data_IF_669321601453
#
_entry.id   IF_669321601453
#
_cell.length_a   1.000
_cell.length_b   1.000
_cell.length_c   1.000
_cell.angle_alpha   90.00
_cell.angle_beta   90.00
_cell.angle_gamma   90.00
#
_symmetry.space_group_name_H-M   'P 1'
#
loop_
_entity.id
_entity.type
_entity.pdbx_description
1 polymer ?
#
# COMPACT_ATOMS: atom_id res chain seq x y z
N UNK A 1 -1.16 -7.24 -12.85
CA UNK A 1 -1.95 -8.63 -12.56
C UNK A 1 -2.65 -8.29 -11.14
N UNK A 2 -3.85 -9.18 -10.68
CA UNK A 2 -4.65 -8.53 -9.92
C UNK A 2 -3.43 -9.29 -8.29
N UNK A 3 -4.08 -8.91 -7.02
CA UNK A 3 -3.65 -9.49 -5.95
C UNK A 3 -3.44 -10.73 -5.77
N UNK A 4 -2.14 -10.90 -5.60
CA UNK A 4 -2.60 -13.09 -5.28
C UNK A 4 -1.88 -13.61 -6.24
N UNK A 5 -1.70 -12.80 -7.91
CA UNK A 5 -1.07 -13.80 -8.99
C UNK A 5 0.24 -13.93 -8.68
N UNK A 6 1.00 -13.91 -7.94
CA UNK A 6 2.57 -13.62 -8.04
C UNK A 6 3.18 -12.58 -8.60
N UNK A 7 3.07 -11.81 -8.20
CA UNK A 7 3.55 -10.32 -9.14
C UNK A 7 5.36 -10.44 -8.84
N UNK A 8 5.71 -10.50 -7.20
CA UNK A 8 6.90 -10.39 -7.07
C UNK A 8 7.60 -11.37 -7.68
N UNK A 9 7.50 -13.34 -7.61
CA UNK A 9 7.67 -13.88 -8.23
C UNK A 9 8.26 -13.24 -9.90
N UNK A 10 7.16 -12.99 -10.41
CA UNK A 10 7.38 -12.36 -11.59
C UNK A 10 8.60 -11.54 -12.13
N UNK A 11 8.51 -10.53 -11.38
CA UNK A 11 9.71 -9.60 -10.99
C UNK A 11 11.01 -10.26 -11.13
N UNK A 12 11.10 -11.49 -9.80
CA UNK A 12 12.18 -12.35 -9.39
C UNK A 12 13.11 -13.17 -10.54
N UNK A 13 11.66 -13.06 -11.30
CA UNK A 13 12.11 -13.95 -12.43
C UNK A 13 12.47 -13.53 -13.48
N UNK A 14 11.84 -12.64 -14.17
CA UNK A 14 12.30 -11.54 -15.08
C UNK A 14 13.71 -11.05 -14.70
N UNK A 15 14.04 -10.05 -13.73
CA UNK A 15 15.10 -10.22 -13.24
C UNK A 15 16.41 -10.71 -13.49
N UNK A 16 16.29 -12.13 -12.86
CA UNK A 16 16.90 -13.36 -13.40
C UNK A 16 17.55 -13.63 -14.64
N UNK A 17 16.51 -14.19 -15.44
CA UNK A 17 16.24 -14.74 -16.66
C UNK A 17 17.14 -13.95 -17.32
N UNK A 18 16.78 -12.28 -17.74
CA UNK A 18 17.09 -11.42 -18.41
C UNK A 18 18.58 -10.81 -17.85
N UNK A 19 19.16 -11.70 -16.54
CA UNK A 19 20.35 -11.22 -15.94
C UNK A 19 20.90 -9.74 -15.73
N UNK A 20 19.80 -8.78 -15.56
CA UNK A 20 19.33 -7.94 -15.07
C UNK A 20 19.92 -7.25 -13.89
N UNK A 21 20.99 -7.78 -13.21
CA UNK A 21 21.46 -7.08 -12.00
C UNK A 21 22.63 -6.15 -12.08
N UNK A 22 23.27 -5.44 -11.40
CA UNK A 22 22.39 -4.79 -10.14
C UNK A 22 21.00 -4.39 -10.19
N UNK A 23 20.32 -4.82 -9.41
CA UNK A 23 18.56 -4.65 -9.14
C UNK A 23 18.89 -3.61 -8.08
N UNK A 24 17.58 -2.99 -7.87
CA UNK A 24 17.31 -2.06 -7.14
C UNK A 24 15.46 -2.00 -6.96
N UNK A 25 15.39 -2.76 -5.95
CA UNK A 25 13.98 -2.69 -5.56
C UNK A 25 13.29 -1.81 -4.38
N UNK A 26 12.53 -0.96 -5.07
CA UNK A 26 11.74 0.03 -4.02
C UNK A 26 10.50 -0.72 -3.98
N UNK A 27 9.74 -0.58 -2.42
CA UNK A 27 8.55 -1.29 -2.24
C UNK A 27 8.21 -0.89 -0.90
N UNK A 28 6.90 -0.81 -0.39
CA UNK A 28 6.79 -0.84 0.92
C UNK A 28 7.60 -1.16 2.35
N UNK A 29 7.70 -0.19 3.08
CA UNK A 29 8.67 -0.42 4.49
C UNK A 29 8.83 -2.00 4.54
N UNK A 30 7.17 -2.27 5.09
CA UNK A 30 6.97 -3.29 5.18
C UNK A 30 7.71 -4.56 4.77
N UNK A 31 7.41 -4.71 3.37
CA UNK A 31 7.88 -5.54 1.84
C UNK A 31 8.80 -5.98 2.07
N UNK A 32 9.79 -4.85 2.90
CA UNK A 32 11.90 -5.30 2.55
C UNK A 32 12.00 -6.38 3.05
N UNK A 33 11.63 -7.27 4.12
CA UNK A 33 12.05 -8.49 4.46
C UNK A 33 11.69 -9.78 3.78
N UNK A 34 9.90 -9.44 3.12
CA UNK A 34 9.55 -10.20 2.28
C UNK A 34 10.11 -10.62 1.01
N UNK A 35 10.33 -9.37 0.22
CA UNK A 35 11.25 -9.05 -0.75
C UNK A 35 12.62 -10.02 -0.85
N UNK A 36 13.12 -9.69 0.52
CA UNK A 36 14.70 -10.51 0.91
C UNK A 36 14.28 -11.91 0.76
N UNK A 37 13.44 -12.52 1.55
CA UNK A 37 12.92 -14.21 1.46
C UNK A 37 12.60 -14.97 0.30
N UNK A 38 12.12 -13.38 -0.40
CA UNK A 38 11.68 -13.95 -2.19
C UNK A 38 13.08 -14.52 -2.95
N UNK A 39 13.68 -13.31 -3.23
CA UNK A 39 15.01 -13.59 -3.73
C UNK A 39 15.84 -14.66 -3.30
N UNK A 40 15.72 -15.04 -2.14
CA UNK A 40 16.54 -15.97 -1.60
C UNK A 40 15.90 -17.32 -1.94
N UNK A 41 14.36 -17.26 -1.56
CA UNK A 41 13.41 -18.86 -1.80
C UNK A 41 13.33 -18.90 -3.40
N UNK A 42 13.46 -17.77 -3.99
CA UNK A 42 13.10 -18.31 -6.26
C UNK A 42 14.23 -17.95 -6.49
N UNK A 43 15.45 -17.20 -6.45
CA UNK A 43 16.60 -17.02 -7.13
C UNK A 43 17.58 -17.56 -6.67
N UNK A 44 17.54 -18.07 -5.43
CA UNK A 44 18.89 -18.37 -4.22
C UNK A 44 20.00 -17.36 -4.22
N UNK A 45 19.44 -16.11 -4.42
CA UNK A 45 20.16 -15.17 -4.33
C UNK A 45 20.23 -14.34 -2.49
N UNK A 46 21.18 -13.93 -2.22
CA UNK A 46 20.92 -13.15 -1.18
C UNK A 46 21.01 -11.62 -1.57
N UNK A 47 20.21 -10.64 -0.96
CA UNK A 47 19.52 -9.58 -1.18
C UNK A 47 19.65 -8.81 0.34
N UNK A 48 20.28 -7.24 0.01
CA UNK A 48 20.43 -6.56 1.24
C UNK A 48 19.59 -5.33 1.07
N UNK A 49 18.74 -5.09 2.29
CA UNK A 49 18.29 -3.88 2.71
C UNK A 49 19.09 -2.98 3.48
N UNK A 50 18.51 -1.90 2.15
CA UNK A 50 19.36 -0.38 2.51
C UNK A 50 18.64 -0.10 3.77
N UNK A 51 19.74 0.06 5.08
CA UNK A 51 19.40 0.65 6.08
C UNK A 51 20.57 1.71 6.94
N UNK A 52 20.58 2.23 8.14
CA UNK A 52 21.43 3.43 8.16
C UNK A 52 22.97 2.30 8.62
N UNK A 53 22.58 1.75 8.71
CA UNK A 53 24.26 1.11 9.42
C UNK A 53 24.71 0.78 7.44
N UNK A 54 24.25 0.54 6.89
CA UNK A 54 25.09 0.03 5.21
C UNK A 54 25.11 1.68 4.47
N UNK A 55 24.12 2.52 4.82
CA UNK A 55 24.52 3.93 4.37
C UNK A 55 25.20 3.94 3.18
N UNK A 56 26.74 3.98 4.02
CA UNK A 56 28.07 4.65 3.72
C UNK A 56 28.49 3.73 2.61
N UNK A 57 28.40 2.57 2.88
CA UNK A 57 29.21 0.73 2.34
C UNK A 57 28.45 0.34 0.96
N UNK A 58 26.82 0.69 1.03
CA UNK A 58 25.94 -0.66 0.50
C UNK A 58 27.08 -0.76 -1.23
N UNK A 59 27.22 0.21 -1.70
CA UNK A 59 27.78 0.28 -3.05
C UNK A 59 29.17 -0.93 -2.65
N UNK A 60 30.14 -0.76 -1.72
CA UNK A 60 30.78 -1.75 -1.89
C UNK A 60 30.64 -3.38 -1.57
N UNK A 61 29.30 -3.59 -1.05
CA UNK A 61 28.77 -5.08 -1.44
C UNK A 61 28.58 -5.14 -2.83
N UNK A 62 28.56 -4.45 -3.61
CA UNK A 62 28.33 -4.74 -5.69
C UNK A 62 29.87 -4.58 -6.00
N UNK A 63 31.00 -3.86 -5.59
CA UNK A 63 32.30 -3.73 -6.03
C UNK A 63 33.10 -5.28 -6.09
N UNK A 64 32.59 -5.64 -4.49
CA UNK A 64 33.05 -7.05 -4.03
C UNK A 64 32.38 -8.13 -4.72
N UNK A 65 31.28 -7.99 -5.15
CA UNK A 65 30.59 -8.84 -6.17
C UNK A 65 29.83 -9.74 -4.82
N UNK A 66 29.82 -9.45 -3.71
CA UNK A 66 28.74 -10.02 -2.15
C UNK A 66 27.46 -9.92 -2.54
N UNK A 67 26.95 -8.87 -3.49
CA UNK A 67 25.71 -8.63 -3.50
C UNK A 67 25.02 -7.60 -4.60
N UNK A 68 24.24 -8.09 -5.46
CA UNK A 68 23.78 -7.41 -6.68
C UNK A 68 22.56 -7.11 -6.72
N UNK A 69 21.67 -7.14 -5.70
CA UNK A 69 20.09 -7.03 -5.10
C UNK A 69 20.14 -6.32 -3.94
N UNK A 70 19.58 -4.75 -4.45
CA UNK A 70 19.24 -3.65 -3.17
C UNK A 70 17.69 -3.64 -2.51
N UNK A 71 17.31 -3.82 -1.55
CA UNK A 71 16.00 -3.23 -1.17
C UNK A 71 15.56 -2.01 -0.68
N UNK A 72 15.03 -1.13 -0.90
CA UNK A 72 14.98 -0.09 -0.28
C UNK A 72 12.99 0.51 -0.39
N UNK A 73 12.91 1.26 0.76
CA UNK A 73 11.31 1.98 0.93
C UNK A 73 11.62 3.45 0.08
N UNK A 74 10.09 3.41 -0.11
CA UNK A 74 9.78 5.06 -0.80
C UNK A 74 10.54 5.74 0.45
N UNK A 75 10.06 5.98 1.48
CA UNK A 75 10.76 7.35 1.97
C UNK A 75 12.46 7.46 2.38
N UNK A 76 12.89 6.62 1.98
CA UNK A 76 14.26 6.58 2.41
C UNK A 76 14.96 6.42 1.20
N UNK A 77 14.76 6.73 -0.51
CA UNK A 77 15.18 7.26 -1.25
C UNK A 77 16.19 8.48 -1.47
N UNK A 78 15.33 9.77 -0.85
CA UNK A 78 15.99 10.65 -0.48
C UNK A 78 17.69 10.57 0.51
N UNK A 79 17.81 9.47 1.06
CA UNK A 79 18.78 9.13 2.05
C UNK A 79 19.82 8.42 1.49
N UNK A 80 19.11 7.62 0.50
CA UNK A 80 20.59 6.42 -0.24
C UNK A 80 20.82 7.56 -1.74
N UNK A 81 20.01 7.70 -2.08
CA UNK A 81 20.24 8.37 -3.52
C UNK A 81 20.09 9.68 -4.05
N UNK A 82 19.76 10.70 -2.83
CA UNK A 82 19.82 12.07 -3.31
C UNK A 82 21.00 13.13 -2.22
N UNK A 83 22.18 13.45 -3.39
CA UNK A 83 22.60 14.36 -3.08
C UNK A 83 22.21 15.94 -1.92
N UNK A 84 21.35 16.29 -2.92
CA UNK A 84 21.08 17.26 -2.99
C UNK A 84 19.65 18.19 -3.52
N UNK A 85 18.96 18.41 -2.56
CA UNK A 85 17.95 19.24 -3.31
C UNK A 85 17.63 20.80 -3.30
N UNK A 86 17.99 21.15 -4.42
CA UNK A 86 17.98 22.59 -4.17
C UNK A 86 16.79 23.66 -3.72
N UNK A 87 16.70 24.20 -3.30
CA UNK A 87 15.13 25.33 -2.60
C UNK A 87 15.19 26.07 -3.07
N UNK A 88 14.49 25.56 -4.57
CA UNK A 88 13.86 26.80 -5.81
C UNK A 88 12.31 26.84 -5.69
N UNK A 89 11.68 28.07 -6.23
CA UNK A 89 10.09 28.23 -5.87
C UNK A 89 9.23 27.05 -6.48
N UNK A 90 9.94 26.32 -7.28
CA UNK A 90 9.02 24.89 -7.79
C UNK A 90 9.99 23.79 -7.87
N UNK A 91 9.44 22.49 -6.92
CA UNK A 91 10.08 21.63 -7.00
C UNK A 91 10.33 20.42 -8.45
N UNK A 92 11.06 20.70 -9.24
CA UNK A 92 11.17 19.98 -10.31
C UNK A 92 12.01 18.94 -10.55
N UNK A 93 12.34 17.91 -11.51
CA UNK A 93 13.29 17.00 -11.78
C UNK A 93 14.67 18.25 -12.01
N UNK A 94 14.93 19.09 -12.58
CA UNK A 94 15.89 20.37 -12.51
C UNK A 94 16.43 20.30 -11.25
N UNK A 95 15.74 20.34 -9.82
CA UNK A 95 16.03 20.98 -8.58
C UNK A 95 16.94 19.78 -7.48
N UNK A 96 16.49 18.38 -8.26
CA UNK A 96 16.88 17.39 -7.88
C UNK A 96 18.64 17.04 -8.13
N UNK A 97 19.18 16.99 -7.24
CA UNK A 97 21.23 16.34 -7.61
C UNK A 97 20.94 15.12 -7.04
N UNK A 98 20.91 13.95 -8.22
CA UNK A 98 21.14 12.45 -7.71
C UNK A 98 22.66 12.14 -7.18
N UNK A 99 22.37 11.16 -6.41
CA UNK A 99 24.16 10.34 -6.28
C UNK A 99 24.44 9.24 -7.80
N UNK A 100 25.25 9.73 -7.95
CA UNK A 100 25.86 9.07 -9.21
C UNK A 100 26.02 7.66 -9.33
N UNK A 101 26.18 6.92 -7.81
CA UNK A 101 25.91 5.68 -8.02
C UNK A 101 24.67 4.63 -8.13
N UNK A 102 23.07 5.53 -8.93
CA UNK A 102 21.99 4.93 -9.29
C UNK A 102 22.89 4.44 -10.26
N UNK A 103 23.58 4.83 -10.99
CA UNK A 103 23.98 4.58 -12.49
C UNK A 103 24.55 2.83 -12.64
N UNK A 104 24.53 2.52 -11.11
CA UNK A 104 25.28 1.44 -10.95
C UNK A 104 24.06 0.12 -11.23
N UNK A 105 22.61 0.44 -10.96
CA UNK A 105 21.56 -0.58 -11.21
C UNK A 105 20.96 -0.38 -12.28
N UNK A 106 21.27 -2.24 -13.11
CA UNK A 106 20.71 -1.90 -14.46
C UNK A 106 19.37 -2.49 -14.49
N UNK A 107 18.61 -2.92 -13.19
CA UNK A 107 17.43 -2.62 -13.48
C UNK A 107 16.74 -2.18 -11.91
N UNK A 108 15.42 -1.75 -11.60
CA UNK A 108 14.56 -1.15 -10.87
C UNK A 108 13.65 -1.69 -10.83
N UNK A 109 12.93 -2.24 -10.14
CA UNK A 109 11.70 -2.55 -9.11
C UNK A 109 10.83 -1.83 -8.33
N UNK A 110 9.82 -1.63 -8.98
CA UNK A 110 8.59 -0.76 -7.89
C UNK A 110 7.59 -1.36 -7.89
N UNK A 111 7.57 -1.81 -5.95
CA UNK A 111 6.64 -2.14 -5.76
C UNK A 111 5.12 -1.92 -5.51
N UNK A 112 4.03 -2.07 -5.81
CA UNK A 112 2.96 -0.78 -5.05
C UNK A 112 3.41 0.82 -6.16
N UNK A 113 3.33 0.49 -7.17
CA UNK A 113 3.87 1.59 -7.90
C UNK A 113 2.89 2.73 -8.05
N UNK A 114 1.70 2.30 -8.06
CA UNK A 114 0.40 3.92 -7.39
C UNK A 114 0.55 4.20 -6.72
N UNK A 115 1.65 4.23 -5.41
CA UNK A 115 2.33 5.22 -5.11
C UNK A 115 3.24 6.01 -5.86
N UNK A 116 3.34 6.12 -6.65
CA UNK A 116 4.11 6.88 -7.30
C UNK A 116 2.92 7.63 -8.34
N UNK A 117 1.76 7.90 -8.31
CA UNK A 117 0.81 7.84 -9.33
C UNK A 117 0.88 9.82 -9.74
N UNK A 118 1.11 10.50 -8.42
CA UNK A 118 1.47 11.98 -8.42
C UNK A 118 2.48 12.70 -9.01
N UNK A 119 3.05 12.99 -9.98
CA UNK A 119 3.72 14.37 -10.89
C UNK A 119 4.19 15.08 -9.85
N UNK A 120 3.79 15.54 -8.60
CA UNK A 120 4.11 16.60 -7.65
C UNK A 120 4.92 15.94 -6.61
N UNK A 121 4.27 15.08 -6.43
CA UNK A 121 5.16 14.83 -5.19
C UNK A 121 7.09 14.35 -5.31
N UNK A 122 7.48 14.57 -4.21
CA UNK A 122 9.61 14.11 -3.65
C UNK A 122 9.45 12.40 -4.37
N UNK A 123 8.55 12.00 -3.57
CA UNK A 123 9.07 10.50 -3.57
C UNK A 123 8.42 10.25 -5.51
N UNK A 124 8.02 10.44 -6.56
CA UNK A 124 7.12 10.19 -7.42
C UNK A 124 8.93 10.85 -7.93
N UNK A 125 9.54 11.84 -7.94
CA UNK A 125 10.18 12.36 -8.93
C UNK A 125 11.83 11.31 -7.96
N UNK A 126 11.72 11.22 -7.21
CA UNK A 126 12.73 10.34 -6.56
C UNK A 126 12.93 9.46 -7.64
N UNK A 127 12.18 8.76 -7.64
CA UNK A 127 11.79 7.09 -8.19
C UNK A 127 11.89 7.79 -9.87
N UNK A 128 11.15 8.41 -10.39
CA UNK A 128 11.56 9.14 -11.60
C UNK A 128 13.40 9.34 -12.10
N UNK A 129 13.76 10.10 -11.42
CA UNK A 129 15.19 10.21 -11.44
C UNK A 129 16.00 8.99 -11.61
N UNK A 130 15.67 7.69 -10.49
CA UNK A 130 16.50 6.73 -10.26
C UNK A 130 16.14 5.67 -11.37
N UNK A 131 14.99 5.85 -12.09
CA UNK A 131 14.68 5.08 -12.87
C UNK A 131 15.11 5.45 -14.35
N UNK A 132 15.82 6.71 -14.57
CA UNK A 132 16.07 7.49 -15.68
C UNK A 132 17.52 6.67 -16.36
N UNK A 133 17.17 5.96 -17.83
CA UNK A 133 17.79 5.73 -19.01
C UNK A 133 18.32 4.00 -18.17
N UNK A 134 17.57 3.71 -17.30
CA UNK A 134 17.75 2.36 -17.08
C UNK A 134 16.93 1.19 -18.01
N UNK A 135 18.08 0.14 -17.91
CA UNK A 135 17.40 -0.78 -19.37
C UNK A 135 16.21 -1.83 -19.07
N UNK A 136 15.55 -1.94 -17.70
CA UNK A 136 14.88 -2.61 -17.15
C UNK A 136 14.35 -2.02 -15.47
N UNK A 137 12.90 -1.56 -15.71
CA UNK A 137 11.97 -1.05 -15.46
C UNK A 137 10.91 -1.70 -15.33
N UNK A 138 10.54 -2.19 -14.27
CA UNK A 138 9.33 -3.66 -13.43
C UNK A 138 8.39 -2.22 -12.62
N UNK A 139 6.90 -2.22 -12.80
CA UNK A 139 6.19 -1.43 -11.96
C UNK A 139 5.07 -2.61 -11.95
N UNK A 140 5.04 -3.02 -10.34
CA UNK A 140 4.35 -3.77 -10.03
C UNK A 140 3.05 -3.07 -9.62
N UNK A 141 2.10 -3.43 -9.56
CA UNK A 141 0.65 -2.98 -9.15
C UNK A 141 -0.71 -3.77 -8.89
N UNK A 142 -1.44 -4.04 -8.00
CA UNK A 142 -2.91 -4.75 -8.47
C UNK A 142 -3.91 -3.39 -8.81
N UNK A 143 -3.43 -2.36 -9.01
CA UNK A 143 -4.14 -0.71 -9.12
C UNK A 143 -3.70 0.18 -9.40
N UNK A 144 -3.38 0.29 -11.07
CA UNK A 144 -2.56 1.31 -11.37
C UNK A 144 -3.31 2.41 -11.66
N UNK A 145 -4.62 2.35 -11.83
CA UNK A 145 -5.54 3.75 -12.06
C UNK A 145 -6.15 3.68 -10.55
N UNK A 146 -6.31 4.58 -9.35
CA UNK A 146 -6.94 4.38 -8.17
C UNK A 146 -8.35 5.49 -8.15
N UNK A 147 -7.99 7.06 -9.14
CA UNK A 147 -8.77 7.63 -9.46
C UNK A 147 -9.46 7.58 -10.58
N UNK A 148 -8.38 8.43 -11.58
CA UNK A 148 -8.86 8.07 -13.00
C UNK A 148 -7.22 8.72 -13.51
N UNK A 149 -7.60 8.40 -14.56
CA UNK A 149 -6.44 8.35 -16.25
C UNK A 149 -5.53 9.14 -15.59
N UNK A 150 -5.06 9.67 -15.17
CA UNK A 150 -4.35 11.00 -14.66
C UNK A 150 -3.24 10.24 -14.08
N UNK A 151 -3.71 9.11 -13.34
CA UNK A 151 -2.89 8.40 -12.55
C UNK A 151 -1.63 7.63 -13.08
N UNK A 152 -2.37 7.39 -14.33
CA UNK A 152 -1.06 6.60 -15.34
C UNK A 152 -0.06 7.31 -15.96
N UNK A 153 0.32 9.02 -15.83
CA UNK A 153 1.02 9.82 -16.42
C UNK A 153 2.22 10.11 -15.72
N UNK A 154 2.63 9.80 -14.44
CA UNK A 154 3.64 9.33 -13.47
C UNK A 154 4.39 7.97 -13.92
N UNK A 155 3.38 7.07 -13.71
CA UNK A 155 3.91 5.88 -13.71
C UNK A 155 4.17 5.31 -15.37
N UNK A 156 3.64 5.80 -16.50
CA UNK A 156 4.37 6.04 -18.01
C UNK A 156 5.51 6.56 -17.91
N UNK A 157 5.86 7.82 -17.29
CA UNK A 157 7.19 8.68 -16.73
C UNK A 157 8.10 7.83 -16.74
N UNK A 158 7.59 7.48 -15.77
CA UNK A 158 8.70 6.44 -14.95
C UNK A 158 9.43 5.92 -15.43
N UNK A 159 8.75 5.15 -16.53
CA UNK A 159 9.15 3.74 -17.38
C UNK A 159 9.49 4.14 -18.43
N UNK A 160 9.81 5.87 -19.01
CA UNK A 160 9.99 6.28 -20.08
C UNK A 160 9.25 5.73 -21.75
N UNK A 161 7.74 5.68 -21.00
CA UNK A 161 6.82 5.50 -22.03
C UNK A 161 5.66 6.26 -22.65
N UNK A 162 5.69 7.43 -21.80
CA UNK A 162 4.68 8.32 -22.01
C UNK A 162 4.24 8.54 -23.28
N UNK A 163 5.70 8.95 -24.23
CA UNK A 163 5.42 9.36 -25.69
C UNK A 163 5.27 8.45 -26.29
N UNK A 164 5.03 7.10 -25.89
CA UNK A 164 4.27 6.04 -27.03
C UNK A 164 2.67 6.41 -26.39
N UNK A 165 2.44 7.32 -25.80
CA UNK A 165 0.89 7.67 -25.86
C UNK A 165 0.87 9.09 -26.04
N UNK A 166 1.65 9.49 -27.02
CA UNK A 166 1.92 11.11 -27.62
C UNK A 166 2.19 12.24 -26.77
N UNK A 167 2.85 12.26 -25.27
CA UNK A 167 3.40 12.80 -24.48
C UNK A 167 2.18 12.98 -23.16
N UNK A 168 2.69 14.11 -22.70
CA UNK A 168 1.48 14.59 -21.28
C UNK A 168 0.47 15.55 -21.90
N UNK A 169 0.58 16.31 -23.14
CA UNK A 169 -0.58 16.58 -23.64
C UNK A 169 -1.37 16.37 -24.44
N UNK A 170 -1.03 15.07 -25.44
CA UNK A 170 -1.77 14.72 -26.02
C UNK A 170 -2.39 13.52 -25.05
N UNK A 171 -1.63 12.87 -24.15
CA UNK A 171 -2.23 12.23 -23.13
C UNK A 171 -3.77 12.60 -21.99
N UNK A 172 -3.39 14.03 -21.58
CA UNK A 172 -4.50 14.71 -20.98
C UNK A 172 -6.13 15.00 -21.93
N UNK A 173 -5.52 15.24 -23.02
CA UNK A 173 -6.37 15.93 -23.67
C UNK A 173 -7.17 14.65 -24.89
N UNK A 174 -6.59 13.44 -25.04
CA UNK A 174 -7.42 12.34 -25.39
C UNK A 174 -8.03 11.14 -24.15
N UNK A 175 -7.56 11.23 -22.98
CA UNK A 175 -7.67 10.16 -22.21
C UNK A 175 -8.33 10.41 -20.72
N UNK A 176 -7.76 12.00 -20.22
CA UNK A 176 -8.60 12.70 -19.62
C UNK A 176 -9.43 13.94 -19.72
N UNK A 177 -10.83 13.61 -18.99
CA UNK A 177 -12.08 14.52 -19.39
C UNK A 177 -11.89 15.69 -17.89
N UNK A 178 -10.86 15.94 -18.13
CA UNK A 178 -10.71 16.88 -17.15
C UNK A 178 -9.75 16.00 -16.33
N UNK A 179 -9.66 16.97 -14.83
CA UNK A 179 -8.58 16.56 -13.50
C UNK A 179 -8.93 15.39 -12.81
N UNK A 180 -10.47 14.76 -12.97
CA UNK A 180 -11.49 14.03 -12.31
C UNK A 180 -12.08 12.89 -12.88
N UNK A 181 -12.02 13.35 -14.82
CA UNK A 181 -12.78 12.50 -15.22
C UNK A 181 -11.53 11.86 -16.19
N UNK A 182 -12.19 10.16 -16.77
CA UNK A 182 -11.72 9.34 -17.55
C UNK A 182 -12.45 9.57 -19.48
N UNK A 183 -11.85 9.49 -20.15
CA UNK A 183 -12.38 9.61 -21.31
C UNK A 183 -11.43 7.95 -22.26
N UNK A 184 -12.14 7.63 -22.95
CA UNK A 184 -11.23 6.79 -24.11
C UNK A 184 -10.67 5.54 -23.29
N UNK A 185 -10.89 5.13 -22.86
CA UNK A 185 -10.94 4.20 -21.70
C UNK A 185 -10.45 2.71 -22.60
N UNK A 186 -11.64 2.38 -23.47
CA UNK A 186 -11.02 1.21 -23.89
C UNK A 186 -10.02 1.18 -24.90
N UNK A 187 -9.51 2.66 -25.74
CA UNK A 187 -8.18 2.85 -26.37
C UNK A 187 -7.73 2.86 -25.67
N UNK A 188 -7.16 3.32 -24.43
CA UNK A 188 -5.97 3.60 -23.50
C UNK A 188 -6.04 1.69 -23.17
N UNK A 189 -6.69 1.55 -22.73
CA UNK A 189 -6.23 -0.41 -22.62
C UNK A 189 -5.83 -1.19 -23.62
N UNK A 190 -6.43 -0.94 -24.61
CA UNK A 190 -6.01 -1.40 -25.61
C UNK A 190 -4.26 -0.84 -26.02
N UNK A 191 -3.91 0.78 -26.10
CA UNK A 191 -3.12 0.91 -25.84
C UNK A 191 -2.02 0.44 -25.21
N UNK A 192 -2.28 0.46 -24.00
CA UNK A 192 -1.34 0.08 -22.54
C UNK A 192 -1.01 -1.51 -23.04
N UNK A 193 -2.22 -2.40 -22.86
CA UNK A 193 -1.91 -3.93 -23.40
C UNK A 193 -0.69 -4.00 -24.52
N UNK A 194 -1.02 -3.25 -25.65
CA UNK A 194 -0.19 -3.29 -27.03
C UNK A 194 1.17 -3.20 -26.86
N UNK A 195 1.50 -2.04 -25.51
CA UNK A 195 2.70 -1.89 -25.42
C UNK A 195 3.15 -1.66 -23.80
N UNK A 196 2.93 -1.99 -22.66
CA UNK A 196 3.93 -2.09 -21.33
C UNK A 196 3.41 -2.34 -20.35
N UNK A 197 1.89 -3.01 -20.35
CA UNK A 197 0.94 -2.93 -19.24
C UNK A 197 0.93 -4.44 -19.55
N UNK A 198 0.94 -5.75 -18.53
CA UNK A 198 0.25 -6.90 -18.58
C UNK A 198 -0.69 -7.25 -17.50
N UNK A 199 -1.80 -7.52 -17.75
CA UNK A 199 -2.73 -7.76 -16.79
C UNK A 199 -3.40 -9.24 -16.68
N UNK A 200 -3.61 -9.92 -15.69
CA UNK A 200 -4.41 -11.41 -15.63
C UNK A 200 -5.13 -11.26 -14.45
N UNK A 201 -6.29 -11.47 -14.76
CA UNK A 201 -7.67 -11.61 -13.64
C UNK A 201 -7.24 -12.93 -12.53
N UNK A 202 -7.24 -13.24 -11.47
CA UNK A 202 -7.92 -14.30 -11.36
C UNK A 202 -8.31 -15.37 -11.55
N UNK A 203 -9.72 -15.04 -11.74
CA UNK A 203 -10.87 -16.14 -12.25
C UNK A 203 -10.39 -16.85 -13.60
N UNK A 204 -9.18 -16.32 -14.51
CA UNK A 204 -8.72 -17.06 -15.08
C UNK A 204 -7.65 -17.64 -15.62
N UNK A 205 -6.63 -17.41 -14.06
CA UNK A 205 -5.63 -18.50 -13.73
C UNK A 205 -5.81 -19.30 -12.58
N UNK A 206 -6.63 -18.70 -11.42
CA UNK A 206 -6.73 -19.72 -10.24
C UNK A 206 -8.24 -20.51 -10.26
N UNK A 207 -8.52 -20.82 -11.34
CA UNK A 207 -9.61 -21.79 -11.78
C UNK A 207 -10.02 -22.37 -10.08
N UNK A 208 -8.91 -23.33 -9.62
CA UNK A 208 -9.40 -23.94 -8.53
C UNK A 208 -9.76 -23.05 -7.41
N UNK A 209 -9.56 -21.46 -7.26
CA UNK A 209 -10.26 -21.17 -5.83
C UNK A 209 -11.75 -21.03 -5.70
N UNK A 210 -12.27 -21.35 -4.82
CA UNK A 210 -13.72 -21.44 -4.29
C UNK A 210 -14.02 -19.33 -4.87
N UNK A 211 -15.01 -19.53 -4.81
CA UNK A 211 -16.20 -18.16 -5.33
C UNK A 211 -15.80 -17.59 -4.03
N UNK A 212 -15.62 -16.39 -4.54
CA UNK A 212 -15.57 -15.13 -3.24
C UNK A 212 -16.78 -14.67 -2.39
N UNK A 213 -17.12 -15.16 -1.33
CA UNK A 213 -18.49 -14.62 -0.75
C UNK A 213 -18.41 -13.40 0.24
N UNK A 214 -19.60 -12.32 0.11
CA UNK A 214 -19.68 -11.35 1.14
C UNK A 214 -20.64 -11.12 2.00
N UNK A 215 -20.84 -10.89 2.98
CA UNK A 215 -21.82 -11.19 4.09
C UNK A 215 -21.58 -9.90 4.43
N UNK A 216 -22.92 -8.90 4.45
CA UNK A 216 -22.86 -7.75 5.46
C UNK A 216 -23.86 -8.03 6.11
N UNK A 217 -23.35 -7.96 7.53
CA UNK A 217 -24.38 -7.89 8.62
C UNK A 217 -24.84 -6.52 9.41
N UNK A 218 -26.00 -6.47 9.42
CA UNK A 218 -26.51 -5.33 10.05
C UNK A 218 -26.34 -5.26 11.87
N UNK A 219 -26.15 -4.93 12.48
CA UNK A 219 -26.05 -5.06 14.14
C UNK A 219 -26.27 -3.39 14.47
N UNK A 220 -26.89 -3.71 15.62
CA UNK A 220 -27.04 -2.37 16.27
C UNK A 220 -25.75 -1.82 17.24
N UNK A 221 -25.63 -0.85 17.48
CA UNK A 221 -24.50 -0.12 18.10
C UNK A 221 -24.99 -0.18 19.64
N UNK A 222 -24.18 -0.38 20.60
CA UNK A 222 -24.26 -0.08 21.89
C UNK A 222 -24.22 1.62 22.48
N UNK A 223 -23.83 2.47 21.62
CA UNK A 223 -23.81 3.47 21.81
C UNK A 223 -24.70 4.76 21.46
N UNK A 224 -25.88 4.03 20.42
CA UNK A 224 -27.20 4.03 19.71
C UNK A 224 -27.43 5.72 19.87
N UNK A 225 -27.17 6.06 21.51
CA UNK A 225 -27.73 7.82 22.35
C UNK A 225 -26.61 8.85 21.61
N UNK A 226 -25.43 8.19 22.01
CA UNK A 226 -24.21 8.66 21.37
C UNK A 226 -24.21 9.37 20.05
N UNK A 227 -24.67 8.53 19.44
CA UNK A 227 -24.60 8.00 17.72
C UNK A 227 -25.97 9.70 17.08
N UNK A 228 -26.84 9.25 17.98
CA UNK A 228 -27.79 10.32 17.06
C UNK A 228 -27.33 11.60 17.27
N UNK A 229 -27.14 11.92 18.93
CA UNK A 229 -26.74 13.34 19.48
C UNK A 229 -25.45 13.49 18.40
N UNK A 230 -24.81 13.30 17.79
CA UNK A 230 -23.67 13.60 16.89
C UNK A 230 -24.20 13.60 15.29
N UNK A 231 -25.20 12.87 15.29
CA UNK A 231 -25.77 13.20 13.71
C UNK A 231 -26.74 14.30 13.48
N UNK A 232 -27.47 14.89 14.80
CA UNK A 232 -28.16 15.89 15.42
C UNK A 232 -27.73 17.08 15.31
N UNK A 233 -26.71 17.22 16.26
CA UNK A 233 -25.24 18.82 16.17
C UNK A 233 -24.33 18.15 16.96
N UNK A 234 -23.44 18.11 15.57
CA UNK A 234 -22.11 18.06 15.54
C UNK A 234 -21.40 19.25 16.22
N UNK A 235 -21.65 20.36 16.47
CA UNK A 235 -20.97 21.19 17.13
C UNK A 235 -21.15 20.96 18.63
N UNK A 236 -22.52 20.66 19.32
CA UNK A 236 -22.80 20.14 20.55
C UNK A 236 -21.91 19.04 20.70
N UNK A 237 -21.58 17.94 20.06
CA UNK A 237 -20.93 16.69 20.44
C UNK A 237 -19.32 16.82 20.25
N UNK A 238 -19.20 17.62 19.55
CA UNK A 238 -17.80 17.62 19.78
C UNK A 238 -17.33 18.72 20.86
N UNK A 239 -17.85 19.69 21.25
CA UNK A 239 -18.02 20.03 22.31
C UNK A 239 -17.84 19.38 23.86
N UNK A 240 -19.04 19.04 23.65
CA UNK A 240 -19.32 17.96 25.13
C UNK A 240 -18.54 16.51 25.16
N UNK A 241 -18.48 15.86 24.22
CA UNK A 241 -17.93 14.89 24.30
C UNK A 241 -15.89 14.76 23.40
N UNK A 242 -15.68 15.78 23.18
CA UNK A 242 -14.25 15.71 22.27
C UNK A 242 -13.93 16.90 23.07
N UNK A 243 -13.90 17.65 24.15
CA UNK A 243 -13.20 19.05 24.62
C UNK A 243 -12.60 19.47 23.44
N UNK A 244 -13.54 19.94 22.37
CA UNK A 244 -13.34 20.72 21.18
C UNK A 244 -12.93 22.05 21.29
N UNK A 245 -12.19 22.61 20.99
CA UNK A 245 -11.62 24.07 21.14
C UNK A 245 -12.44 24.86 20.11
N UNK A 246 -12.31 25.78 19.90
CA UNK A 246 -12.75 27.34 18.57
C UNK A 246 -12.57 26.75 17.24
N UNK A 247 -11.00 26.17 17.60
CA UNK A 247 -10.58 26.48 16.18
C UNK A 247 -10.49 24.62 15.55
N UNK A 248 -10.59 23.69 16.78
CA UNK A 248 -11.30 22.29 15.50
C UNK A 248 -13.11 22.85 15.40
N UNK A 249 -13.65 23.48 16.03
CA UNK A 249 -14.85 23.58 15.91
C UNK A 249 -15.06 24.21 14.60
N UNK A 250 -14.36 25.42 14.30
CA UNK A 250 -14.38 26.62 13.17
C UNK A 250 -13.81 25.10 11.92
N UNK A 251 -12.72 24.40 11.84
CA UNK A 251 -12.07 23.76 11.09
C UNK A 251 -12.99 22.61 10.80
N UNK A 252 -14.10 22.26 11.64
CA UNK A 252 -14.91 21.02 11.43
C UNK A 252 -15.78 21.67 10.73
N UNK A 253 -16.30 22.81 10.61
CA UNK A 253 -17.41 23.55 9.91
C UNK A 253 -16.95 23.63 8.53
N UNK A 254 -15.76 23.70 8.45
CA UNK A 254 -15.30 23.98 7.16
C UNK A 254 -15.28 22.72 6.42
N UNK A 255 -15.15 21.56 6.88
CA UNK A 255 -15.00 20.16 6.25
C UNK A 255 -16.44 19.77 6.61
N UNK A 256 -17.78 19.91 6.71
CA UNK A 256 -18.75 19.44 7.66
C UNK A 256 -19.23 18.16 7.46
N UNK A 257 -19.47 18.12 6.09
CA UNK A 257 -19.54 16.86 5.45
C UNK A 257 -18.80 15.36 6.28
N UNK A 258 -17.43 15.79 5.53
CA UNK A 258 -16.54 14.43 5.50
C UNK A 258 -15.89 14.86 7.20
N UNK A 259 -16.11 15.57 8.18
CA UNK A 259 -15.69 15.51 9.22
C UNK A 259 -17.03 14.63 10.39
N UNK A 260 -17.73 15.27 9.91
CA UNK A 260 -19.08 14.48 10.35
C UNK A 260 -19.27 13.04 10.03
N UNK A 261 -18.94 12.56 8.85
CA UNK A 261 -19.03 11.07 8.30
C UNK A 261 -17.68 10.70 9.04
N UNK A 262 -16.55 10.94 9.58
CA UNK A 262 -15.79 10.84 10.04
C UNK A 262 -15.97 9.91 11.62
N UNK A 263 -16.67 11.21 12.04
CA UNK A 263 -16.85 11.03 13.73
C UNK A 263 -18.30 10.33 14.10
N UNK A 264 -19.13 9.63 12.70
CA UNK A 264 -19.92 9.21 13.06
C UNK A 264 -19.62 7.54 13.07
N UNK A 265 -18.52 7.75 11.77
CA UNK A 265 -18.12 6.05 11.56
C UNK A 265 -17.12 5.99 13.02
N UNK A 266 -16.48 6.65 13.57
CA UNK A 266 -15.79 6.48 14.79
C UNK A 266 -16.69 6.20 15.89
N UNK A 267 -17.40 6.87 16.47
CA UNK A 267 -18.90 6.21 17.01
C UNK A 267 -19.88 5.03 16.96
N UNK A 268 -19.72 4.76 15.56
CA UNK A 268 -20.44 3.28 15.11
C UNK A 268 -19.34 2.24 15.13
N UNK A 269 -18.41 2.59 15.68
CA UNK A 269 -17.43 1.01 14.70
C UNK A 269 -17.12 0.67 16.50
N UNK A 270 -16.94 1.84 17.31
CA UNK A 270 -16.85 1.59 18.81
C UNK A 270 -18.27 0.91 19.57
N UNK A 271 -19.24 1.15 18.85
CA UNK A 271 -20.82 0.44 19.78
C UNK A 271 -20.55 -0.65 18.97
N UNK A 272 -19.67 -1.52 17.85
CA UNK A 272 -20.19 -2.42 17.45
C UNK A 272 -19.20 -3.41 17.76
N UNK A 273 -18.16 -3.08 18.75
CA UNK A 273 -16.98 -4.17 19.68
C UNK A 273 -17.67 -5.11 20.24
N UNK A 274 -18.68 -4.88 20.82
CA UNK A 274 -19.50 -6.24 21.72
C UNK A 274 -19.85 -7.21 20.83
N UNK A 275 -20.85 -6.81 19.92
CA UNK A 275 -20.95 -8.11 18.99
C UNK A 275 -20.20 -8.11 17.64
N UNK A 276 -19.16 -7.78 17.29
CA UNK A 276 -18.43 -8.15 16.49
C UNK A 276 -16.82 -8.74 17.63
N UNK A 277 -17.10 -8.64 18.75
CA UNK A 277 -16.37 -9.47 19.94
C UNK A 277 -16.78 -11.43 20.03
N UNK A 278 -18.50 -11.48 19.98
CA UNK A 278 -19.06 -12.60 19.67
C UNK A 278 -18.96 -13.17 18.30
N UNK A 279 -18.93 -12.52 17.88
CA UNK A 279 -18.54 -12.71 16.29
C UNK A 279 -16.86 -13.52 16.03
N UNK A 280 -16.41 -12.91 16.72
CA UNK A 280 -14.71 -13.44 16.98
C UNK A 280 -14.62 -14.46 17.28
N UNK A 281 -15.58 -14.54 18.63
CA UNK A 281 -15.14 -15.94 19.71
C UNK A 281 -16.03 -17.05 18.96
N UNK A 282 -17.30 -17.01 18.20
CA UNK A 282 -17.97 -17.92 17.26
C UNK A 282 -16.67 -18.92 16.44
N UNK A 283 -16.20 -17.59 15.73
CA UNK A 283 -15.10 -18.23 14.17
C UNK A 283 -14.14 -18.76 15.39
N UNK A 284 -13.11 -18.16 16.40
CA UNK A 284 -12.20 -18.72 17.06
C UNK A 284 -12.54 -20.34 17.42
N UNK A 285 -13.52 -20.43 18.07
CA UNK A 285 -14.21 -21.61 18.94
C UNK A 285 -14.40 -22.97 17.70
N UNK A 286 -14.89 -21.90 16.63
CA UNK A 286 -15.00 -23.23 15.78
C UNK A 286 -13.74 -23.72 15.06
N UNK A 287 -12.89 -23.18 15.58
CA UNK A 287 -11.28 -23.70 15.04
C UNK A 287 -10.43 -23.21 14.03
N UNK A 288 -11.38 -21.97 13.82
CA UNK A 288 -10.69 -21.52 12.48
C UNK A 288 -9.94 -20.04 12.98
N UNK A 289 -9.49 -19.82 11.79
CA UNK A 289 -8.26 -18.42 11.62
C UNK A 289 -9.00 -17.18 11.28
N UNK A 290 -9.17 -16.09 11.86
CA UNK A 290 -9.63 -14.74 11.61
C UNK A 290 -8.69 -13.63 11.07
N UNK A 291 -9.04 -13.11 10.03
CA UNK A 291 -8.28 -12.12 9.71
C UNK A 291 -9.35 -10.66 10.37
N UNK A 292 -8.77 -9.87 10.52
CA UNK A 292 -9.41 -8.56 11.55
C UNK A 292 -9.07 -7.18 11.16
N UNK A 293 -9.79 -6.66 10.00
CA UNK A 293 -9.05 -5.26 9.68
C UNK A 293 -10.34 -4.14 10.60
N UNK A 294 -9.32 -3.29 10.75
CA UNK A 294 -10.06 -2.10 11.44
C UNK A 294 -9.52 -0.42 11.06
N UNK A 295 -10.15 0.52 11.15
CA UNK A 295 -9.54 1.83 10.88
C UNK A 295 -8.88 2.08 12.16
N UNK A 296 -9.64 2.09 12.97
CA UNK A 296 -9.51 3.02 14.31
C UNK A 296 -8.61 2.22 15.20
N UNK A 297 -7.10 3.36 15.69
CA UNK A 297 -6.64 2.82 16.18
C UNK A 297 -6.92 2.09 17.83
N UNK A 298 -7.92 3.12 18.28
CA UNK A 298 -8.82 2.68 19.42
C UNK A 298 -9.46 1.06 19.33
N UNK A 299 -10.31 0.84 18.53
CA UNK A 299 -10.79 -0.15 18.07
C UNK A 299 -9.73 -1.47 18.38
N UNK A 300 -8.96 -1.26 17.42
CA UNK A 300 -7.30 -2.25 17.35
C UNK A 300 -7.16 -2.72 19.12
N UNK A 301 -6.73 -1.47 19.39
CA UNK A 301 -6.50 -1.58 21.38
C UNK A 301 -7.66 -2.22 22.15
N UNK A 302 -8.69 -1.94 22.24
CA UNK A 302 -9.84 -2.58 22.65
C UNK A 302 -10.18 -3.80 22.52
N UNK A 303 -10.06 -4.48 21.00
CA UNK A 303 -10.05 -6.15 20.77
C UNK A 303 -8.81 -6.16 20.98
N UNK A 304 -7.57 -5.56 20.90
CA UNK A 304 -6.58 -6.78 21.73
C UNK A 304 -6.80 -6.77 23.15
N UNK A 305 -7.36 -6.23 24.07
CA UNK A 305 -7.24 -5.89 25.58
C UNK A 305 -8.56 -7.67 25.71
N UNK A 306 -9.35 -7.72 25.05
CA UNK A 306 -10.29 -8.77 24.67
C UNK A 306 -10.08 -9.91 24.31
N UNK A 307 -8.96 -9.65 23.55
CA UNK A 307 -8.11 -11.21 22.96
C UNK A 307 -6.65 -10.91 22.82
N UNK A 308 -5.94 -11.16 23.97
CA UNK A 308 -4.58 -11.00 24.49
C UNK A 308 -3.76 -11.83 23.72
N UNK A 309 -4.20 -12.58 23.10
CA UNK A 309 -3.01 -14.17 22.48
C UNK A 309 -3.70 -13.39 20.87
N UNK A 310 -4.06 -12.27 20.36
CA UNK A 310 -4.34 -12.26 18.84
C UNK A 310 -2.97 -11.25 18.63
N UNK A 311 -2.43 -11.63 17.69
CA UNK A 311 -1.02 -10.72 16.94
C UNK A 311 -2.08 -9.59 16.40
N UNK A 312 -1.26 -8.44 16.51
CA UNK A 312 -1.51 -6.97 15.68
C UNK A 312 -0.53 -6.93 14.92
N UNK A 313 -1.29 -5.81 13.57
CA UNK A 313 0.28 -5.03 12.86
C UNK A 313 -0.47 -3.87 12.44
N UNK A 314 0.28 -2.71 13.08
CA UNK A 314 -0.08 -1.30 13.39
C UNK A 314 1.02 -0.21 12.82
N UNK A 315 0.38 1.03 12.90
CA UNK A 315 1.39 1.83 12.03
C UNK A 315 2.69 2.25 12.99
N UNK A 316 2.38 1.59 14.44
CA UNK A 316 3.38 1.69 15.55
C UNK A 316 4.93 1.05 14.94
N UNK A 317 4.38 -0.51 14.85
CA UNK A 317 5.24 -1.57 14.68
C UNK A 317 5.91 -1.59 13.23
N UNK A 318 7.19 -1.73 13.88
CA UNK A 318 8.39 -1.75 12.56
C UNK A 318 8.56 -3.00 11.44
N UNK A 319 9.47 -2.83 10.94
CA UNK A 319 9.12 -4.29 9.87
C UNK A 319 9.32 -5.60 10.23
N UNK A 320 10.37 -5.50 11.12
CA UNK A 320 10.41 -6.97 12.06
C UNK A 320 9.36 -7.20 12.68
N UNK A 321 8.47 -6.19 13.56
CA UNK A 321 7.76 -6.49 14.45
C UNK A 321 6.28 -7.00 13.65
N UNK A 322 6.43 -6.75 12.26
CA UNK A 322 4.90 -6.91 11.34
C UNK A 322 5.03 -8.23 10.67
N UNK A 323 6.60 -8.38 10.20
CA UNK A 323 6.66 -9.71 9.98
C UNK A 323 6.82 -10.59 10.97
N UNK A 324 7.33 -10.48 11.98
CA UNK A 324 7.02 -11.38 12.75
C UNK A 324 5.27 -11.88 13.62
N UNK A 325 4.93 -10.60 13.39
CA UNK A 325 3.45 -11.04 13.66
C UNK A 325 2.32 -11.69 12.60
N UNK A 326 3.21 -11.99 11.47
CA UNK A 326 2.45 -12.85 10.10
C UNK A 326 3.42 -14.26 10.32
N UNK A 327 4.50 -13.88 10.69
CA UNK A 327 4.82 -15.47 11.01
C UNK A 327 4.06 -16.18 11.57
N UNK A 328 4.28 -15.14 12.68
CA UNK A 328 3.05 -16.15 14.25
C UNK A 328 1.93 -16.75 13.61
N UNK A 329 1.16 -15.44 12.70
CA UNK A 329 -0.22 -15.63 12.44
C UNK A 329 -0.17 -17.22 11.13
N UNK A 330 0.63 -17.17 10.43
CA UNK A 330 0.53 -18.32 9.61
C UNK A 330 1.55 -19.76 9.75
N UNK A 331 2.10 -19.20 11.10
CA UNK A 331 2.72 -20.98 11.37
C UNK A 331 2.77 -21.57 12.40
N UNK A 332 2.02 -20.77 13.33
CA UNK A 332 1.25 -21.07 14.61
C UNK A 332 -0.03 -21.33 15.22
N UNK A 333 -0.26 -22.70 15.12
CA UNK A 333 -2.03 -23.12 14.97
C UNK A 333 -2.70 -22.64 16.01
N UNK A 334 -1.68 -22.46 17.34
CA UNK A 334 -2.82 -21.49 18.29
C UNK A 334 -2.86 -20.28 18.47
N UNK A 335 -2.52 -19.47 17.26
CA UNK A 335 -2.60 -17.96 16.86
C UNK A 335 -3.60 -17.87 16.06
N UNK A 336 -4.86 -17.76 16.93
CA UNK A 336 -6.05 -18.09 15.43
C UNK A 336 -6.73 -16.62 15.08
N UNK A 337 -6.19 -15.34 15.85
CA UNK A 337 -6.34 -13.99 15.56
C UNK A 337 -5.02 -13.37 15.34
N UNK A 338 -5.39 -12.71 13.87
CA UNK A 338 -4.55 -11.28 13.42
C UNK A 338 -5.32 -9.99 13.28
N UNK A 339 -5.24 -9.03 13.65
CA UNK A 339 -5.95 -7.26 13.75
C UNK A 339 -5.20 -6.41 12.95
N UNK A 340 -5.67 -5.94 12.35
CA UNK A 340 -4.39 -5.28 11.21
C UNK A 340 -5.30 -3.84 10.95
N UNK A 341 -4.65 -2.91 10.94
CA UNK A 341 -5.32 -1.72 10.91
C UNK A 341 -4.78 -1.45 9.54
N UNK A 342 -6.22 -0.82 8.66
CA UNK A 342 -5.90 -0.67 7.12
C UNK A 342 -4.51 -0.02 6.73
N UNK A 343 -4.30 0.99 7.20
CA UNK A 343 -3.22 1.46 6.56
C UNK A 343 -1.48 1.15 6.82
N UNK A 344 -1.61 0.39 7.54
CA UNK A 344 -0.30 -0.30 8.30
C UNK A 344 -0.26 -1.98 7.60
N UNK A 345 -1.48 -2.90 7.75
CA UNK A 345 -1.75 -4.37 7.27
C UNK A 345 -2.53 -4.25 5.95
N UNK A 346 -3.09 -3.74 5.22
CA UNK A 346 -3.93 -3.15 3.91
C UNK A 346 -3.15 -3.65 2.76
N UNK A 347 -1.43 -3.34 2.56
CA UNK A 347 -0.93 -3.86 1.54
C UNK A 347 0.01 -4.69 1.38
N UNK A 348 0.54 -5.91 0.50
CA UNK A 348 1.52 -6.37 0.44
C UNK A 348 1.73 -7.77 1.85
N UNK A 349 1.06 -7.83 2.82
CA UNK A 349 1.14 -9.21 3.59
C UNK A 349 0.45 -10.26 2.91
N UNK A 350 1.22 -11.38 3.12
CA UNK A 350 0.76 -13.17 2.72
C UNK A 350 0.43 -13.40 3.85
N UNK A 351 -0.78 -13.13 4.19
CA UNK A 351 -2.08 -14.13 5.01
C UNK A 351 -2.66 -15.28 4.28
N UNK A 352 -2.35 -16.13 4.09
CA UNK A 352 -2.93 -17.43 3.69
C UNK A 352 -3.42 -18.59 4.59
N UNK A 353 -3.42 -18.48 5.78
CA UNK A 353 -3.76 -19.37 7.29
C UNK A 353 -5.18 -19.08 7.21
N UNK A 354 -5.46 -18.18 6.97
CA UNK A 354 -6.98 -17.88 6.80
C UNK A 354 -7.45 -17.41 6.01
N UNK A 355 -9.18 -18.63 5.27
CA UNK A 355 -9.77 -18.21 4.22
C UNK A 355 -10.72 -16.79 4.55
N UNK A 356 -10.58 -16.61 5.54
CA UNK A 356 -11.69 -15.55 6.63
C UNK A 356 -11.45 -14.22 6.97
N UNK A 357 -11.85 -13.81 6.03
CA UNK A 357 -11.73 -11.53 6.72
C UNK A 357 -12.86 -11.55 7.05
N UNK A 358 -12.84 -10.49 8.33
CA UNK A 358 -13.60 -9.40 8.86
C UNK A 358 -13.50 -8.23 9.07
N UNK A 359 -14.30 -7.34 8.54
CA UNK A 359 -14.04 -5.62 8.80
C UNK A 359 -15.15 -5.15 9.69
N UNK A 360 -14.82 -4.46 10.79
CA UNK A 360 -15.54 -3.85 11.84
C UNK A 360 -16.18 -2.77 11.39
N UNK A 361 -15.50 -2.03 10.32
CA UNK A 361 -15.81 -0.62 9.65
C UNK A 361 -15.29 -1.00 8.69
N UNK A 362 -15.94 -0.18 7.45
CA UNK A 362 -14.81 -0.32 6.09
C UNK A 362 -13.99 0.97 5.87
N UNK A 363 -13.17 0.84 5.02
CA UNK A 363 -12.55 2.11 4.37
C UNK A 363 -13.65 2.77 3.40
N UNK A 364 -12.65 4.22 3.46
CA UNK A 364 -13.21 5.26 2.90
C UNK A 364 -13.16 5.10 1.01
N UNK A 365 -12.25 3.96 0.53
CA UNK A 365 -12.48 3.30 -0.79
C UNK A 365 -12.42 2.27 -1.08
N UNK A 366 -13.42 1.95 -1.93
CA UNK A 366 -13.40 0.23 -2.54
C UNK A 366 -11.80 -0.49 -2.75
N UNK A 367 -10.96 0.27 -3.40
CA UNK A 367 -9.61 0.44 -3.54
C UNK A 367 -8.99 -0.67 -2.21
N UNK A 368 -9.33 -0.02 -1.36
CA UNK A 368 -8.72 0.03 0.37
C UNK A 368 -9.53 -1.22 0.76
N UNK A 369 -10.50 -2.28 -0.25
CA UNK A 369 -11.44 -3.44 0.71
C UNK A 369 -11.01 -4.40 -0.60
N UNK A 370 -10.31 -4.28 -1.49
CA UNK A 370 -9.89 -5.05 -2.34
C UNK A 370 -8.39 -5.76 -1.87
N UNK A 371 -7.93 -4.93 -1.55
CA UNK A 371 -6.16 -5.03 -1.26
C UNK A 371 -6.08 -6.06 0.03
#
# INVERSE_FOLDING_TARGET
DQPGLGKTLQAIGTVTIAKAYPCLVICPAALKINWQREFKKFAGKNAMILDDRNKASWHRFFETKCCNIFITNYESLKKFFVLKVKEDARFTMKSIEFDPRISLFKSVVIDESHKCKSTKTQQSKFVEGICKGKEYILELTGTPVVNNNTDLIQQLKIMGRLEDFGGYKYFVERFCDGPKQSSNVKELNWRLSSTCFFRREKAKVLTQLPDKSRQYIEVDISNRKEYDKAEADLIQYLRTYKNADDEKVAKALRGEVMVKMGILKAISARGKIKVFSEFIHDVIDGGEKLIVFAYLKEVVQELKKIFPEAVTVTGEDNATQKQTAVDRFQNDPSCKLIILNYKSGGTGLTLTASSRVAFIEFPWTFSDCEQ
#
